data_IF_500812299124
#
_entry.id   IF_500812299124
#
_cell.length_a   1.000
_cell.length_b   1.000
_cell.length_c   1.000
_cell.angle_alpha   90.00
_cell.angle_beta   90.00
_cell.angle_gamma   90.00
#
_symmetry.space_group_name_H-M   'P 1'
#
loop_
_entity.id
_entity.type
_entity.pdbx_description
1 polymer ?
#
# COMPACT_ATOMS: atom_id res chain seq x y z
N UNK A 1 6.09 -21.12 -12.47
CA UNK A 1 4.99 -20.86 -12.12
C UNK A 1 5.36 -19.56 -10.99
N UNK A 2 4.78 -17.97 -11.03
CA UNK A 2 5.41 -17.12 -10.47
C UNK A 2 4.12 -16.86 -9.32
N UNK A 3 4.43 -16.12 -7.83
CA UNK A 3 3.30 -15.74 -6.74
C UNK A 3 3.92 -14.23 -6.72
N UNK A 4 2.77 -13.79 -6.73
CA UNK A 4 2.52 -11.95 -6.86
C UNK A 4 3.17 -11.62 -8.27
N UNK A 5 2.99 -10.28 -8.49
CA UNK A 5 2.73 -9.44 -9.15
C UNK A 5 3.18 -7.83 -9.27
N UNK A 6 3.79 -8.36 -8.46
CA UNK A 6 5.40 -7.08 -7.97
C UNK A 6 6.44 -6.95 -8.86
N UNK A 7 6.99 -5.51 -8.77
CA UNK A 7 8.39 -5.36 -9.78
C UNK A 7 9.06 -6.77 -9.90
N UNK A 8 9.37 -7.66 -8.60
CA UNK A 8 10.49 -8.43 -8.59
C UNK A 8 10.39 -9.76 -9.30
N UNK A 9 8.66 -10.19 -9.62
CA UNK A 9 8.39 -10.95 -9.73
C UNK A 9 7.83 -10.83 -11.89
N UNK A 10 7.52 -9.29 -11.79
CA UNK A 10 7.80 -8.85 -13.67
C UNK A 10 9.10 -9.03 -14.11
N UNK A 11 9.97 -8.47 -13.47
CA UNK A 11 11.53 -8.74 -13.86
C UNK A 11 11.83 -9.77 -13.91
N UNK A 12 11.17 -10.90 -12.77
CA UNK A 12 11.81 -12.18 -13.20
C UNK A 12 11.46 -12.89 -14.26
N UNK A 13 9.84 -12.83 -14.39
CA UNK A 13 9.28 -12.69 -15.91
C UNK A 13 10.29 -12.88 -17.22
N UNK A 14 10.36 -11.19 -16.94
CA UNK A 14 11.24 -11.00 -18.58
C UNK A 14 12.64 -11.87 -18.67
N UNK A 15 13.35 -11.63 -17.33
CA UNK A 15 14.77 -12.33 -17.11
C UNK A 15 14.67 -13.38 -18.10
N UNK A 16 13.31 -14.58 -17.19
CA UNK A 16 13.54 -15.62 -17.72
C UNK A 16 12.84 -15.62 -19.22
N UNK A 17 12.10 -14.93 -20.17
CA UNK A 17 11.58 -14.82 -21.17
C UNK A 17 12.58 -14.49 -22.19
N UNK A 18 13.39 -13.71 -21.73
CA UNK A 18 14.97 -13.53 -22.55
C UNK A 18 16.15 -14.80 -22.92
N UNK A 19 15.80 -15.35 -21.47
CA UNK A 19 16.60 -16.58 -21.97
C UNK A 19 16.15 -18.20 -22.13
N UNK A 20 14.94 -17.89 -22.25
CA UNK A 20 13.90 -18.89 -22.81
C UNK A 20 12.92 -18.54 -23.15
N UNK A 21 12.48 -18.57 -24.75
CA UNK A 21 11.59 -18.03 -25.67
C UNK A 21 10.34 -18.92 -25.16
N UNK A 22 10.34 -20.75 -24.83
CA UNK A 22 9.57 -21.52 -24.74
C UNK A 22 8.90 -21.98 -23.64
N UNK A 23 9.08 -21.74 -22.50
CA UNK A 23 8.45 -22.56 -21.39
C UNK A 23 7.64 -20.99 -21.25
N UNK A 24 6.41 -22.14 -20.58
CA UNK A 24 4.82 -21.04 -19.87
C UNK A 24 5.77 -20.41 -18.72
N UNK A 25 4.73 -19.26 -18.26
CA UNK A 25 5.44 -18.77 -17.38
C UNK A 25 3.29 -18.05 -16.58
N UNK A 26 3.60 -18.37 -15.60
CA UNK A 26 2.22 -18.32 -15.25
C UNK A 26 2.25 -17.25 -13.98
N UNK A 27 1.75 -16.27 -13.75
CA UNK A 27 1.48 -15.48 -12.26
C UNK A 27 0.01 -15.14 -11.97
N UNK A 28 0.43 -15.63 -10.50
CA UNK A 28 -0.68 -15.93 -9.66
C UNK A 28 -0.70 -14.41 -8.75
N UNK A 29 -1.92 -13.94 -8.29
CA UNK A 29 -1.87 -12.20 -7.64
C UNK A 29 -3.46 -12.46 -7.17
N UNK A 30 -2.94 -12.47 -5.92
CA UNK A 30 -4.26 -11.24 -5.30
C UNK A 30 -4.73 -10.02 -5.66
N UNK A 31 -3.92 -9.33 -6.39
CA UNK A 31 -4.31 -8.26 -6.94
C UNK A 31 -5.51 -8.19 -8.14
N UNK A 32 -6.38 -7.28 -8.03
CA UNK A 32 -7.46 -7.50 -9.68
C UNK A 32 -7.05 -6.41 -10.19
N UNK A 33 -5.88 -5.67 -10.26
CA UNK A 33 -5.24 -5.24 -11.24
C UNK A 33 -4.16 -5.87 -12.39
N UNK A 34 -3.60 -5.78 -13.13
CA UNK A 34 -2.42 -5.87 -13.97
C UNK A 34 -1.18 -5.42 -13.10
N UNK A 35 0.10 -5.68 -13.15
CA UNK A 35 1.30 -5.20 -12.60
C UNK A 35 1.61 -3.78 -12.96
N UNK A 36 1.65 -3.32 -11.86
CA UNK A 36 1.40 -1.86 -11.76
C UNK A 36 2.70 -1.15 -10.91
N UNK A 37 3.19 0.16 -11.08
CA UNK A 37 4.13 0.88 -10.73
C UNK A 37 4.12 1.16 -9.25
N UNK A 38 4.56 0.36 -7.89
CA UNK A 38 3.68 0.57 -6.86
C UNK A 38 4.40 1.90 -6.15
N UNK A 39 5.00 2.72 -6.44
CA UNK A 39 5.62 4.13 -5.87
C UNK A 39 4.56 5.30 -6.17
N UNK A 40 4.12 4.73 -7.26
CA UNK A 40 2.77 5.56 -7.70
C UNK A 40 1.72 5.74 -6.85
N UNK A 41 1.58 4.80 -5.88
CA UNK A 41 0.14 4.29 -5.05
C UNK A 41 -0.45 5.11 -4.58
N UNK A 42 0.46 6.35 -4.21
CA UNK A 42 0.09 7.24 -3.32
C UNK A 42 -1.04 8.31 -3.99
N UNK A 43 -0.11 8.77 -5.30
CA UNK A 43 -0.73 9.47 -6.01
C UNK A 43 -2.43 9.18 -6.70
N UNK A 44 -2.59 7.99 -6.25
CA UNK A 44 -3.98 7.27 -7.06
C UNK A 44 -4.87 8.25 -6.16
N UNK A 45 -4.33 8.89 -4.91
CA UNK A 45 -5.54 9.30 -3.88
C UNK A 45 -5.73 10.64 -4.25
N UNK A 46 -5.07 11.25 -5.20
CA UNK A 46 -5.67 12.94 -5.48
C UNK A 46 -5.95 13.03 -6.83
N UNK A 47 -5.11 11.93 -7.62
CA UNK A 47 -5.42 11.96 -9.03
C UNK A 47 -5.46 10.63 -9.91
N UNK A 48 -6.05 10.84 -11.50
CA UNK A 48 -5.93 9.38 -11.86
C UNK A 48 -4.38 9.31 -12.66
N UNK A 49 -3.92 8.80 -12.98
CA UNK A 49 -2.70 8.31 -13.46
C UNK A 49 -2.92 7.60 -14.90
N UNK A 50 -2.92 8.13 -16.17
CA UNK A 50 -2.76 7.39 -17.11
C UNK A 50 -2.02 5.93 -17.15
N UNK A 51 -2.53 4.64 -17.57
CA UNK A 51 -2.77 3.57 -17.57
C UNK A 51 -0.71 3.77 -18.10
N UNK A 52 -0.23 4.36 -19.30
CA UNK A 52 0.85 3.90 -19.96
C UNK A 52 2.03 4.23 -19.17
N UNK A 53 1.46 5.03 -17.67
CA UNK A 53 2.31 5.59 -16.36
C UNK A 53 2.49 4.62 -15.27
N UNK A 54 1.34 4.19 -15.23
CA UNK A 54 0.96 3.29 -14.19
C UNK A 54 1.02 2.25 -13.78
N UNK A 55 1.11 0.78 -14.59
CA UNK A 55 0.89 -0.15 -15.27
C UNK A 55 2.53 -0.54 -16.01
N UNK A 56 3.15 -1.37 -15.67
CA UNK A 56 4.86 -1.98 -15.90
C UNK A 56 4.51 -2.01 -17.21
N UNK A 57 3.78 -2.74 -17.99
CA UNK A 57 3.67 -3.08 -19.55
C UNK A 57 2.13 -3.02 -19.45
N UNK A 58 1.36 -2.70 -20.94
CA UNK A 58 0.46 -2.58 -21.76
C UNK A 58 0.17 -4.24 -21.40
N UNK A 59 -0.96 -4.53 -21.10
CA UNK A 59 -1.61 -6.52 -21.08
C UNK A 59 -1.17 -6.97 -22.75
N UNK A 60 -1.30 -6.53 -23.47
CA UNK A 60 -0.89 -7.00 -24.86
C UNK A 60 0.11 -7.55 -24.86
N UNK A 61 1.73 -6.56 -24.04
CA UNK A 61 2.94 -7.01 -23.91
C UNK A 61 3.28 -8.70 -23.34
N UNK A 62 2.40 -8.75 -22.17
CA UNK A 62 2.10 -10.01 -21.52
C UNK A 62 2.05 -11.49 -22.34
N UNK A 63 1.14 -10.69 -23.22
CA UNK A 63 0.34 -11.80 -24.59
C UNK A 63 1.13 -12.35 -25.69
N UNK A 64 2.14 -11.12 -25.87
CA UNK A 64 2.94 -11.35 -26.83
C UNK A 64 4.48 -11.74 -26.25
N UNK A 65 4.75 -11.89 -25.44
CA UNK A 65 5.66 -12.68 -23.91
C UNK A 65 5.37 -14.18 -23.89
N UNK A 66 3.75 -14.63 -24.25
CA UNK A 66 3.54 -16.02 -23.42
C UNK A 66 4.09 -15.76 -21.28
N UNK A 67 3.21 -14.78 -21.09
CA UNK A 67 3.27 -14.79 -19.86
C UNK A 67 1.70 -14.58 -19.41
N UNK A 68 1.61 -15.64 -18.55
CA UNK A 68 -0.39 -15.60 -18.63
C UNK A 68 -0.29 -15.04 -16.69
N UNK A 69 -1.08 -13.76 -16.90
CA UNK A 69 -1.71 -13.11 -15.40
C UNK A 69 -2.81 -13.63 -15.02
N UNK A 70 -2.58 -14.29 -13.79
CA UNK A 70 -3.80 -14.83 -12.98
C UNK A 70 -4.32 -13.55 -11.87
N UNK A 71 -4.81 -12.93 -12.50
CA UNK A 71 -6.02 -11.65 -11.12
C UNK A 71 -6.57 -12.24 -10.46
N UNK A 72 -6.88 -12.03 -8.75
CA UNK A 72 -7.90 -11.88 -8.10
C UNK A 72 -7.22 -13.88 -7.93
N UNK A 73 -6.47 -14.68 -7.84
CA UNK A 73 -6.42 -16.04 -7.76
C UNK A 73 -4.86 -15.77 -6.57
N UNK A 74 -5.54 -15.92 -5.08
CA UNK A 74 -4.51 -15.96 -4.18
C UNK A 74 -3.91 -17.20 -4.07
N UNK A 75 -2.81 -17.44 -4.16
CA UNK A 75 -2.28 -18.91 -3.38
C UNK A 75 -2.00 -18.56 -2.09
N UNK A 76 -2.92 -19.58 -1.97
CA UNK A 76 -3.28 -19.97 -0.15
C UNK A 76 -2.57 -21.38 0.54
N UNK A 77 -1.85 -21.82 -0.36
CA UNK A 77 -0.14 -23.47 0.01
C UNK A 77 -0.02 -23.73 -0.67
N UNK A 78 1.69 -23.63 -0.23
CA UNK A 78 2.59 -24.67 -1.73
C UNK A 78 3.01 -26.05 -1.24
N UNK A 79 2.60 -27.16 -2.02
CA UNK A 79 3.09 -28.17 -1.60
C UNK A 79 4.41 -28.58 -2.74
N UNK A 80 5.44 -28.72 -1.45
CA UNK A 80 7.40 -28.72 -1.98
C UNK A 80 7.24 -30.39 -2.76
N UNK A 81 6.59 -31.24 -2.17
CA UNK A 81 6.68 -32.56 -2.16
C UNK A 81 6.01 -33.30 -3.80
N UNK A 82 4.60 -32.78 -3.73
CA UNK A 82 3.71 -32.39 -5.11
C UNK A 82 4.33 -31.92 -6.13
N UNK A 83 4.65 -30.64 -6.22
CA UNK A 83 5.26 -29.56 -6.80
C UNK A 83 4.27 -28.70 -7.08
N UNK A 84 3.05 -28.45 -6.40
CA UNK A 84 1.52 -27.98 -6.78
C UNK A 84 1.42 -26.51 -5.96
N UNK A 85 0.57 -25.01 -6.23
CA UNK A 85 0.77 -24.61 -5.40
C UNK A 85 -0.98 -24.95 -5.52
N UNK A 86 -1.63 -24.09 -4.15
CA UNK A 86 -3.40 -24.38 -3.98
C UNK A 86 -4.16 -22.99 -4.42
N UNK A 87 -4.88 -22.32 -5.19
CA UNK A 87 -6.07 -21.32 -5.10
C UNK A 87 -6.93 -21.64 -5.04
N UNK A 88 -8.07 -20.30 -5.34
CA UNK A 88 -9.11 -20.73 -5.59
C UNK A 88 -10.05 -21.56 -6.47
N UNK A 89 -9.17 -22.02 -8.00
CA UNK A 89 -9.40 -22.72 -8.54
C UNK A 89 -9.36 -24.15 -8.41
N UNK A 90 -8.24 -24.51 -7.60
CA UNK A 90 -7.58 -25.58 -7.32
C UNK A 90 -6.25 -25.86 -7.04
N UNK A 91 -5.73 -26.91 -7.19
CA UNK A 91 -4.19 -27.32 -7.34
C UNK A 91 -3.52 -27.16 -8.59
N UNK A 92 -2.65 -26.12 -8.91
CA UNK A 92 -1.80 -26.24 -10.18
C UNK A 92 -0.48 -26.05 -9.75
N UNK A 93 0.42 -27.66 -10.63
CA UNK A 93 1.38 -28.06 -10.75
C UNK A 93 2.51 -26.98 -11.69
N UNK A 94 3.63 -27.28 -10.87
CA UNK A 94 4.85 -26.31 -11.56
C UNK A 94 5.86 -27.30 -11.71
N UNK A 95 6.90 -26.62 -12.47
CA UNK A 95 8.21 -27.39 -12.52
C UNK A 95 9.11 -26.68 -11.87
N UNK A 96 8.74 -25.06 -11.64
CA UNK A 96 9.90 -24.53 -11.05
C UNK A 96 8.74 -23.08 -10.67
N UNK A 97 9.21 -22.62 -8.88
CA UNK A 97 8.37 -21.71 -8.38
C UNK A 97 9.53 -20.81 -8.21
N UNK A 98 8.41 -19.63 -8.79
CA UNK A 98 9.11 -18.13 -8.10
C UNK A 98 8.10 -17.65 -6.93
N UNK A 99 8.66 -17.37 -5.84
CA UNK A 99 7.77 -16.36 -4.43
C UNK A 99 8.49 -14.67 -4.54
N UNK A 100 7.20 -14.09 -5.44
CA UNK A 100 7.61 -12.79 -5.12
C UNK A 100 6.46 -12.11 -4.73
N UNK A 101 5.78 -12.54 -3.68
CA UNK A 101 4.45 -12.18 -2.98
C UNK A 101 4.49 -10.87 -2.62
N UNK A 102 6.00 -10.28 -2.41
CA UNK A 102 5.84 -9.17 -1.29
C UNK A 102 5.62 -8.86 0.10
N UNK A 103 5.30 -7.82 0.88
CA UNK A 103 4.73 -7.81 1.98
C UNK A 103 3.30 -7.38 2.30
N UNK A 104 2.76 -7.80 3.35
CA UNK A 104 1.25 -6.70 3.69
C UNK A 104 1.85 -5.42 4.64
N UNK A 105 0.26 -4.71 4.79
CA UNK A 105 0.74 -3.64 5.49
C UNK A 105 0.41 -4.20 6.73
N UNK A 106 2.09 -3.77 7.80
CA UNK A 106 1.78 -4.01 8.85
C UNK A 106 0.52 -3.13 9.65
N UNK A 107 -0.44 -3.87 10.69
CA UNK A 107 -1.24 -2.73 11.75
C UNK A 107 -1.12 -3.41 13.07
N UNK A 108 -0.31 -2.23 13.63
CA UNK A 108 -0.34 -2.51 15.30
C UNK A 108 -1.26 -3.11 15.76
N UNK A 109 -1.48 -3.76 17.07
CA UNK A 109 -2.70 -4.35 17.95
C UNK A 109 -3.07 -3.20 18.54
N UNK A 110 -3.93 -2.10 17.90
CA UNK A 110 -4.49 -0.78 18.11
C UNK A 110 -5.57 -1.04 17.97
N UNK A 111 -6.47 -0.78 19.16
CA UNK A 111 -7.69 -0.42 19.61
C UNK A 111 -8.34 0.17 18.11
N UNK A 112 -9.92 0.01 17.79
CA UNK A 112 -10.32 0.50 17.13
C UNK A 112 -9.67 0.58 15.14
N UNK A 113 -8.96 -0.03 15.60
CA UNK A 113 -7.94 -0.46 13.66
C UNK A 113 -9.08 -1.01 12.83
N UNK A 114 -9.89 -1.18 12.93
CA UNK A 114 -11.35 -2.08 12.51
C UNK A 114 -12.20 -1.77 12.37
N UNK A 115 -12.39 0.04 12.51
CA UNK A 115 -13.67 0.67 12.79
C UNK A 115 -13.49 1.22 10.58
N UNK A 116 -14.96 1.55 10.35
CA UNK A 116 -15.20 1.95 9.67
C UNK A 116 -14.28 3.16 8.94
N UNK A 117 -13.27 3.85 7.87
CA UNK A 117 -13.13 4.95 7.68
C UNK A 117 -11.18 5.13 8.43
N UNK A 118 -11.02 3.36 8.71
CA UNK A 118 -9.62 3.47 8.84
C UNK A 118 -8.99 2.67 7.89
N UNK A 119 -7.92 2.89 7.52
CA UNK A 119 -7.35 2.32 6.07
C UNK A 119 -6.07 2.20 6.43
N UNK A 120 -5.24 1.24 5.41
CA UNK A 120 -3.69 0.90 5.22
C UNK A 120 -3.82 1.73 3.58
N UNK A 121 -2.36 1.84 3.55
CA UNK A 121 -1.73 1.92 1.91
C UNK A 121 -0.52 1.24 1.63
N UNK A 122 -1.04 0.34 0.84
CA UNK A 122 -0.53 -0.88 0.58
C UNK A 122 -0.61 -1.08 -1.26
N UNK A 123 -2.18 -1.11 -1.50
CA UNK A 123 -1.87 -1.74 -3.09
C UNK A 123 -3.10 -0.25 -3.84
N UNK A 124 -3.21 -0.53 -5.28
CA UNK A 124 -4.18 0.71 -6.07
C UNK A 124 -5.35 0.38 -5.12
N UNK A 125 -5.74 -0.51 -5.24
CA UNK A 125 -7.46 -0.51 -4.60
C UNK A 125 -7.64 0.22 -3.12
N UNK A 126 -6.79 -0.11 -1.93
CA UNK A 126 -6.34 0.52 -1.33
C UNK A 126 -6.44 2.23 -1.29
N UNK A 127 -5.77 2.85 -2.09
CA UNK A 127 -5.60 4.11 -2.71
C UNK A 127 -6.63 4.62 -3.10
N UNK A 128 -7.67 3.72 -4.24
CA UNK A 128 -8.90 4.29 -4.62
C UNK A 128 -9.49 4.22 -3.46
N UNK A 129 -10.39 3.00 -2.47
CA UNK A 129 -10.85 3.02 -1.50
C UNK A 129 -10.58 4.28 -0.46
N UNK A 130 -9.75 4.41 -0.44
CA UNK A 130 -9.15 6.05 0.20
C UNK A 130 -9.75 7.12 -0.07
N UNK A 131 -9.06 7.14 -1.93
CA UNK A 131 -9.57 8.48 -2.48
C UNK A 131 -11.51 8.67 -2.31
N UNK A 132 -12.18 7.72 -2.48
CA UNK A 132 -13.36 7.46 -2.76
C UNK A 132 -14.27 7.82 -1.57
N UNK A 133 -13.25 7.05 -0.17
CA UNK A 133 -14.19 7.42 1.02
C UNK A 133 -13.88 8.99 1.65
N UNK A 134 -12.80 9.78 0.93
CA UNK A 134 -12.21 10.92 1.56
C UNK A 134 -13.26 12.01 1.31
N UNK A 135 -13.76 11.29 0.05
CA UNK A 135 -14.90 12.52 -0.02
C UNK A 135 -15.80 13.11 0.33
N UNK A 136 -16.12 14.59 0.85
CA UNK A 136 -16.93 15.35 1.54
C UNK A 136 -16.41 14.65 3.31
N UNK A 137 -15.37 14.41 3.43
CA UNK A 137 -14.46 14.92 4.70
C UNK A 137 -13.28 15.85 4.85
N UNK A 138 -12.95 16.27 5.84
CA UNK A 138 -12.45 17.29 6.49
C UNK A 138 -11.66 17.27 6.83
N UNK A 139 -11.33 16.10 8.33
CA UNK A 139 -10.08 15.61 8.50
C UNK A 139 -9.58 14.27 8.79
N UNK A 140 -8.03 14.46 8.28
CA UNK A 140 -7.36 13.30 8.34
C UNK A 140 -6.51 12.75 9.31
N UNK A 141 -6.17 11.86 10.16
CA UNK A 141 -4.78 11.55 10.39
C UNK A 141 -4.17 10.38 9.84
N UNK A 142 -2.56 10.66 9.85
CA UNK A 142 -2.19 9.57 9.05
C UNK A 142 -1.24 8.81 10.37
N UNK A 143 -0.73 7.50 10.70
CA UNK A 143 -0.20 7.10 11.78
C UNK A 143 0.83 6.42 10.76
N UNK A 144 2.22 7.29 11.41
CA UNK A 144 3.66 6.89 11.11
C UNK A 144 3.85 8.27 10.09
N UNK A 145 5.05 8.62 10.53
CA UNK A 145 5.65 9.62 9.66
C UNK A 145 7.20 9.21 8.61
N UNK A 146 6.72 7.76 8.57
CA UNK A 146 7.49 6.68 6.82
C UNK A 146 7.20 7.75 5.76
N UNK A 147 8.14 7.40 4.86
CA UNK A 147 7.85 7.75 3.28
C UNK A 147 6.55 7.60 3.09
N UNK A 148 5.93 6.12 3.11
CA UNK A 148 4.46 6.37 2.35
C UNK A 148 3.32 7.14 3.42
N UNK A 149 3.89 7.15 4.66
CA UNK A 149 3.00 7.82 5.41
C UNK A 149 3.03 9.47 5.06
N UNK A 150 4.02 9.99 4.75
CA UNK A 150 4.10 11.53 4.36
C UNK A 150 3.60 11.59 2.71
N UNK A 151 4.26 10.55 2.03
CA UNK A 151 3.40 10.64 0.38
C UNK A 151 2.14 10.60 0.73
N UNK A 152 1.30 9.67 1.62
CA UNK A 152 -0.21 9.46 1.96
C UNK A 152 -0.76 11.15 2.49
N UNK A 153 0.07 11.38 3.64
CA UNK A 153 -0.41 13.36 3.93
C UNK A 153 -0.42 13.84 2.72
N UNK A 154 0.34 13.93 2.01
CA UNK A 154 0.80 15.14 1.14
C UNK A 154 -0.37 14.47 -0.29
N UNK A 155 -0.87 13.45 -0.41
CA UNK A 155 -2.07 13.29 -1.24
C UNK A 155 -3.53 13.49 -0.69
N UNK A 156 -3.63 13.42 0.30
CA UNK A 156 -4.69 13.86 1.57
C UNK A 156 -4.80 15.44 1.46
N UNK A 157 -3.71 15.83 1.74
CA UNK A 157 -3.95 17.62 1.39
C UNK A 157 -3.90 18.12 0.72
N UNK A 158 -3.57 17.37 -0.75
CA UNK A 158 -4.23 17.93 -1.90
C UNK A 158 -5.50 17.76 -2.64
N UNK A 159 -6.05 16.74 -1.67
CA UNK A 159 -7.59 16.43 -1.76
C UNK A 159 -8.51 17.40 -1.22
N UNK A 160 -7.57 18.41 -0.51
CA UNK A 160 -7.99 19.87 0.44
C UNK A 160 -8.67 19.64 1.50
N UNK A 161 -7.61 18.17 2.37
CA UNK A 161 -8.41 17.99 3.79
C UNK A 161 -7.05 18.35 4.69
N UNK A 162 -7.66 18.66 6.14
CA UNK A 162 -6.54 18.86 6.74
C UNK A 162 -5.56 17.78 7.41
N UNK A 163 -4.86 17.70 7.43
CA UNK A 163 -3.63 16.14 7.63
C UNK A 163 -3.24 16.81 8.94
N UNK A 164 -3.08 15.56 9.61
CA UNK A 164 -2.38 15.04 11.04
C UNK A 164 -1.73 14.50 11.16
N UNK A 165 -0.16 14.45 10.63
CA UNK A 165 1.02 12.94 10.69
C UNK A 165 1.46 12.56 12.20
N UNK A 166 1.12 11.43 13.09
CA UNK A 166 1.09 11.33 13.90
C UNK A 166 2.51 10.62 13.86
N UNK A 167 3.46 10.27 14.35
CA UNK A 167 5.04 9.76 14.26
C UNK A 167 4.94 9.32 15.79
N UNK A 168 5.58 7.77 15.94
CA UNK A 168 5.91 7.49 17.68
C UNK A 168 7.27 7.87 17.62
N UNK A 169 8.06 7.61 16.53
CA UNK A 169 9.72 8.22 16.71
C UNK A 169 9.98 10.15 16.74
N UNK A 170 10.76 10.38 17.37
CA UNK A 170 11.24 11.95 17.66
C UNK A 170 11.72 12.64 16.55
N UNK A 171 11.55 12.17 15.00
CA UNK A 171 12.11 12.62 13.63
C UNK A 171 11.57 11.78 12.71
N UNK A 172 10.97 12.60 11.47
CA UNK A 172 9.89 11.95 10.28
C UNK A 172 11.66 11.12 9.73
N UNK A 173 10.65 10.41 8.49
CA UNK A 173 11.30 9.08 8.12
C UNK A 173 12.91 8.89 9.07
N UNK A 174 12.64 8.16 10.43
CA UNK A 174 13.73 7.68 10.70
C UNK A 174 14.45 6.39 10.61
N UNK A 175 14.18 5.91 9.53
CA UNK A 175 14.50 4.77 8.72
C UNK A 175 15.77 5.27 7.92
N UNK A 176 15.28 6.07 7.23
CA UNK A 176 16.19 6.56 6.14
C UNK A 176 17.00 7.79 6.08
N UNK A 177 16.93 9.03 7.50
CA UNK A 177 17.27 10.42 7.53
C UNK A 177 18.02 10.05 9.08
N UNK A 178 19.22 10.80 9.16
CA UNK A 178 19.74 11.34 9.73
C UNK A 178 18.84 12.37 11.00
N UNK A 179 19.25 13.08 11.77
CA UNK A 179 18.34 14.12 12.91
C UNK A 179 18.52 15.41 11.79
N UNK A 180 19.59 15.25 11.14
CA UNK A 180 19.81 16.96 10.53
C UNK A 180 19.32 16.99 9.23
N UNK A 181 19.06 16.30 8.32
CA UNK A 181 18.47 15.71 7.45
C UNK A 181 16.89 15.70 7.91
N UNK A 182 16.45 14.50 8.69
CA UNK A 182 14.76 14.91 9.07
C UNK A 182 14.12 16.11 9.51
N UNK A 183 15.29 17.10 10.53
CA UNK A 183 14.73 18.34 10.78
C UNK A 183 14.64 19.02 9.59
N UNK A 184 15.30 18.90 8.57
CA UNK A 184 15.19 19.92 7.10
C UNK A 184 14.19 19.28 6.35
N UNK A 185 13.75 18.43 6.44
CA UNK A 185 12.35 17.92 5.47
C UNK A 185 11.15 18.37 6.42
N UNK A 186 11.21 18.38 7.81
CA UNK A 186 10.47 18.33 8.96
C UNK A 186 9.81 20.21 8.86
N UNK A 187 11.30 20.81 8.57
CA UNK A 187 10.81 22.30 8.54
C UNK A 187 10.30 22.98 6.85
N UNK A 188 10.24 21.76 5.64
CA UNK A 188 9.94 22.15 4.43
C UNK A 188 8.51 21.72 4.77
N UNK A 189 8.16 20.70 5.24
CA UNK A 189 6.87 20.18 5.67
C UNK A 189 6.54 21.07 5.98
N UNK A 190 6.37 21.17 6.75
CA UNK A 190 5.63 22.36 8.19
C UNK A 190 5.84 23.80 6.89
N UNK A 191 6.24 24.42 6.17
CA UNK A 191 6.15 25.32 5.24
C UNK A 191 5.06 25.18 4.14
N UNK A 192 4.10 23.88 3.96
CA UNK A 192 3.34 23.16 3.15
C UNK A 192 1.94 23.05 4.48
N UNK A 193 1.54 23.50 5.12
CA UNK A 193 0.85 23.20 5.95
C UNK A 193 0.42 21.77 6.46
N UNK A 194 1.86 20.79 6.49
CA UNK A 194 1.87 19.84 7.30
C UNK A 194 1.57 20.03 8.59
N UNK A 195 0.89 19.31 9.86
CA UNK A 195 0.49 19.05 10.88
C UNK A 195 1.18 17.89 11.46
N UNK A 196 2.03 17.56 12.19
CA UNK A 196 3.58 16.88 11.90
C UNK A 196 3.53 16.54 13.10
N UNK A 197 2.95 15.64 14.18
CA UNK A 197 3.19 15.41 15.65
C UNK A 197 4.21 14.24 16.00
N UNK A 198 5.81 14.65 16.42
CA UNK A 198 6.43 13.77 16.82
C UNK A 198 6.82 13.13 18.24
N UNK A 199 7.19 12.20 18.23
CA UNK A 199 7.40 11.37 20.10
C UNK A 199 6.26 11.22 20.44
N UNK A 200 4.66 10.80 19.53
CA UNK A 200 3.63 10.50 20.00
C UNK A 200 3.35 9.41 19.97
N UNK A 201 2.70 8.45 20.87
CA UNK A 201 1.79 7.19 20.99
C UNK A 201 0.20 7.43 20.91
N UNK A 202 0.36 6.79 19.31
CA UNK A 202 -1.46 6.71 19.49
C UNK A 202 -1.80 5.46 20.44
N UNK A 203 -2.35 5.84 21.19
CA UNK A 203 -3.56 4.70 22.38
C UNK A 203 -4.49 3.81 21.74
N UNK A 204 -5.06 4.74 20.59
CA UNK A 204 -6.34 3.75 20.57
C UNK A 204 -7.32 5.03 19.12
N UNK A 205 -7.89 4.40 18.41
CA UNK A 205 -8.79 4.63 17.24
C UNK A 205 -10.41 4.87 17.92
N UNK A 206 -10.70 6.08 18.12
CA UNK A 206 -11.87 6.35 18.78
C UNK A 206 -13.73 6.29 17.63
N UNK A 207 -14.70 5.49 17.43
CA UNK A 207 -15.32 5.10 17.11
C UNK A 207 -16.86 6.27 17.67
N UNK A 208 -17.62 6.31 16.31
CA UNK A 208 -19.04 6.52 16.81
C UNK A 208 -19.94 5.34 17.18
N UNK A 209 -21.26 5.18 17.71
CA UNK A 209 -22.57 4.24 17.50
C UNK A 209 -22.60 3.21 16.38
N UNK A 210 -22.32 3.84 15.31
CA UNK A 210 -22.01 3.04 13.90
C UNK A 210 -21.26 2.76 13.23
N UNK A 211 -19.96 2.53 14.30
CA UNK A 211 -18.66 1.75 14.14
C UNK A 211 -18.08 2.89 12.65
N UNK A 212 -17.91 4.25 12.65
CA UNK A 212 -17.47 5.15 11.94
C UNK A 212 -16.13 6.07 13.38
N UNK A 213 -14.85 5.86 12.53
CA UNK A 213 -13.88 6.67 12.96
C UNK A 213 -14.55 8.22 13.34
N UNK A 214 -14.06 8.35 14.73
CA UNK A 214 -14.30 9.84 14.71
C UNK A 214 -13.11 10.72 15.11
N UNK A 215 -12.28 9.73 15.50
CA UNK A 215 -10.69 10.86 16.33
C UNK A 215 -10.18 9.39 16.67
N UNK A 216 -8.78 10.02 17.22
CA UNK A 216 -7.63 9.25 17.88
C UNK A 216 -6.97 10.10 18.99
N UNK A 217 -6.67 8.61 19.72
CA UNK A 217 -6.34 9.21 21.11
C UNK A 217 -4.90 9.18 21.10
N UNK A 218 -4.01 10.36 21.34
CA UNK A 218 -2.43 10.82 21.68
C UNK A 218 -2.44 11.11 23.08
N UNK A 219 -1.39 10.93 23.44
CA UNK A 219 -1.07 10.93 24.65
C UNK A 219 -2.21 11.87 25.73
N UNK A 220 -3.76 10.72 25.96
CA UNK A 220 -4.66 11.27 26.78
C UNK A 220 -5.53 12.24 26.13
N UNK A 221 -5.18 12.57 24.91
CA UNK A 221 -6.08 13.64 24.07
C UNK A 221 -6.65 13.74 22.70
N UNK A 222 -8.08 13.46 22.80
CA UNK A 222 -8.53 13.24 21.23
C UNK A 222 -7.96 14.43 20.11
N UNK A 223 -7.88 13.60 19.25
CA UNK A 223 -7.53 14.45 17.99
C UNK A 223 -8.59 13.83 16.77
N UNK A 224 -9.53 14.43 16.65
CA UNK A 224 -10.50 14.23 16.09
C UNK A 224 -10.40 14.50 14.24
N UNK A 225 -11.18 13.33 13.92
CA UNK A 225 -10.67 13.08 12.37
C UNK A 225 -11.67 12.41 11.91
N UNK A 226 -12.19 12.47 10.75
CA UNK A 226 -13.43 11.65 9.74
C UNK A 226 -12.62 10.56 9.41
N UNK A 227 -11.55 9.85 9.02
CA UNK A 227 -10.53 9.32 8.15
C UNK A 227 -9.44 8.85 9.33
N UNK A 228 -8.78 7.96 8.88
CA UNK A 228 -7.37 7.41 9.99
C UNK A 228 -6.76 6.70 8.87
N UNK A 229 -5.15 6.62 8.46
CA UNK A 229 -4.60 5.44 7.51
C UNK A 229 -3.11 5.22 8.45
N UNK A 230 -3.31 3.63 8.90
CA UNK A 230 -1.77 3.24 9.21
C UNK A 230 -0.60 3.27 8.10
N UNK A 231 0.41 3.13 8.12
CA UNK A 231 1.77 3.04 7.65
C UNK A 231 2.53 3.11 8.57
#
# INVERSE_FOLDING_TARGET
>A
VIIGSGAASISAAESIRQRNSVCSIDIYTKDNEMPYYRPSVSDLIHQDIPDSEFYLHPKEWYQQNNINIHLEKEVTAIDTTKKTITTSDGEVPYDKLIIGSGSSAFVPPLEGSNLKGVFTMKTAADARALRAFAKNKKNAIVIGGGVLGLETADALLQLGLHVTTIEFMKRVMPRQLDEDASAFIKYILEKKDYNILLGKSTQKIVGDTNGFVTGVMVDDQLINADLVVIN
#
